data_IF_426309816479
#
_entry.id   IF_426309816479
#
_cell.length_a   1.000
_cell.length_b   1.000
_cell.length_c   1.000
_cell.angle_alpha   90.00
_cell.angle_beta   90.00
_cell.angle_gamma   90.00
#
_symmetry.space_group_name_H-M   'P 1'
#
loop_
_entity.id
_entity.type
_entity.pdbx_description
1 polymer ?
#
# COMPACT_ATOMS: atom_id res chain seq x y z
N UNK A 1 39.77 28.78 69.55
CA UNK A 1 39.68 30.24 69.60
C UNK A 1 40.62 30.03 68.36
N UNK A 2 39.56 30.65 67.43
CA UNK A 2 40.94 31.64 66.00
C UNK A 2 40.83 30.72 64.71
N UNK A 3 39.97 30.86 63.90
CA UNK A 3 39.89 31.51 62.51
C UNK A 3 40.53 31.28 61.47
N UNK A 4 40.41 30.81 60.12
CA UNK A 4 40.19 31.32 59.11
C UNK A 4 40.15 30.52 57.88
N UNK A 5 39.06 29.95 57.09
CA UNK A 5 39.38 30.70 55.66
C UNK A 5 40.39 30.34 54.80
N UNK A 6 40.11 30.01 53.62
CA UNK A 6 40.98 29.65 52.29
C UNK A 6 40.57 28.61 51.61
N UNK A 7 38.88 28.81 50.17
CA UNK A 7 39.85 29.73 49.20
C UNK A 7 39.87 28.24 48.11
N UNK A 8 38.64 27.77 47.86
CA UNK A 8 38.06 27.11 46.32
C UNK A 8 39.41 26.40 45.32
N UNK A 9 38.88 25.03 45.35
CA UNK A 9 39.13 24.32 44.18
C UNK A 9 38.01 23.33 44.09
N UNK A 10 36.98 23.26 42.84
CA UNK A 10 37.08 22.63 41.87
C UNK A 10 36.98 21.46 41.49
N UNK A 11 35.83 21.16 41.41
CA UNK A 11 35.35 19.37 40.94
C UNK A 11 34.06 19.01 41.26
N UNK A 12 33.05 18.81 40.45
CA UNK A 12 33.12 18.40 39.22
C UNK A 12 32.53 16.95 39.45
N UNK A 13 30.88 16.71 39.36
CA UNK A 13 30.23 15.77 38.68
C UNK A 13 29.07 15.89 38.58
N UNK A 14 28.49 15.87 36.98
CA UNK A 14 27.09 15.52 36.28
C UNK A 14 26.24 14.41 37.34
N UNK A 15 25.26 15.41 37.51
CA UNK A 15 24.22 14.42 37.94
C UNK A 15 23.51 14.17 36.14
N UNK A 16 24.07 13.10 35.71
CA UNK A 16 23.07 12.71 34.58
C UNK A 16 21.73 12.57 34.58
N UNK A 17 20.59 13.06 34.61
CA UNK A 17 19.38 13.14 33.83
C UNK A 17 19.16 11.85 33.10
N UNK A 18 18.37 11.16 33.90
CA UNK A 18 17.49 9.78 33.96
C UNK A 18 16.48 10.25 33.01
N UNK A 19 16.62 10.77 31.49
CA UNK A 19 15.37 10.68 30.53
C UNK A 19 15.68 9.00 29.94
N UNK A 20 14.84 8.19 30.70
CA UNK A 20 14.27 7.61 29.72
C UNK A 20 13.80 7.27 28.80
N UNK A 21 14.49 6.96 27.86
CA UNK A 21 13.90 6.68 26.54
C UNK A 21 12.37 5.81 26.42
N UNK A 22 11.69 6.25 26.43
CA UNK A 22 9.95 6.19 25.95
C UNK A 22 10.10 6.55 24.19
N UNK A 23 10.97 5.27 23.59
CA UNK A 23 10.89 5.06 22.24
C UNK A 23 9.78 5.04 21.91
N UNK A 24 8.92 5.66 21.70
CA UNK A 24 7.31 5.87 21.21
C UNK A 24 7.51 5.12 19.70
N UNK A 25 6.75 3.96 19.73
CA UNK A 25 6.94 3.15 18.83
C UNK A 25 6.17 3.71 17.98
N UNK A 26 6.87 4.96 16.84
CA UNK A 26 5.85 5.54 16.00
C UNK A 26 5.45 4.75 14.88
N UNK A 27 3.99 4.36 15.15
CA UNK A 27 3.73 3.21 13.75
C UNK A 27 4.28 3.94 12.13
N UNK A 28 3.92 2.63 11.56
CA UNK A 28 4.46 3.04 10.64
C UNK A 28 3.70 4.37 9.54
N UNK A 29 4.05 4.58 9.21
CA UNK A 29 3.67 5.72 8.09
C UNK A 29 2.83 5.01 7.07
N UNK A 30 1.56 5.79 6.97
CA UNK A 30 0.59 5.40 6.14
C UNK A 30 1.38 4.93 4.36
N UNK A 31 2.50 6.13 4.22
CA UNK A 31 3.18 5.75 3.08
C UNK A 31 4.12 4.25 3.36
N UNK A 32 4.74 3.92 4.11
CA UNK A 32 5.14 2.69 4.46
C UNK A 32 4.20 1.25 4.49
N UNK A 33 3.33 1.70 4.69
CA UNK A 33 1.89 0.65 5.15
C UNK A 33 1.90 0.63 3.34
N UNK A 34 1.44 1.18 2.65
CA UNK A 34 1.42 1.22 0.97
C UNK A 34 2.13 0.87 0.37
N UNK A 35 3.46 1.14 0.47
CA UNK A 35 4.48 0.75 -0.35
C UNK A 35 5.18 -0.82 0.23
N UNK A 36 4.63 -1.46 1.39
CA UNK A 36 4.69 -2.90 1.91
C UNK A 36 3.31 -3.46 1.15
N UNK A 37 2.36 -3.36 0.49
CA UNK A 37 0.94 -3.80 0.40
C UNK A 37 1.13 -3.20 -1.06
N UNK A 38 1.26 -2.51 -2.12
CA UNK A 38 1.50 -2.49 -3.75
C UNK A 38 2.80 -2.89 -4.18
N UNK A 39 2.13 -3.94 -5.13
CA UNK A 39 2.47 -4.62 -6.75
C UNK A 39 2.36 -3.81 -7.42
N UNK A 40 3.19 -3.12 -8.47
CA UNK A 40 3.34 -2.54 -9.85
C UNK A 40 3.74 -3.41 -10.65
N UNK A 41 2.92 -3.23 -11.72
CA UNK A 41 2.80 -4.03 -13.05
C UNK A 41 2.74 -2.95 -14.41
N UNK A 42 4.13 -3.00 -14.78
CA UNK A 42 3.92 -2.33 -16.05
C UNK A 42 3.88 -3.08 -17.71
N UNK A 43 2.60 -2.80 -18.19
CA UNK A 43 2.06 -3.67 -19.21
C UNK A 43 2.91 -3.00 -20.42
N UNK A 44 3.89 -4.10 -21.16
CA UNK A 44 4.35 -4.18 -22.76
C UNK A 44 5.52 -3.50 -21.95
N UNK A 45 5.62 -2.82 -20.33
CA UNK A 45 6.98 -2.33 -20.06
C UNK A 45 8.12 -3.62 -20.26
N UNK A 46 9.73 -2.62 -20.28
CA UNK A 46 10.83 -3.32 -20.43
C UNK A 46 11.84 -2.37 -19.38
N UNK A 47 12.30 -3.07 -18.59
CA UNK A 47 13.31 -2.81 -17.61
C UNK A 47 14.83 -2.30 -17.91
N UNK A 48 15.33 -1.30 -17.96
CA UNK A 48 16.55 -1.05 -18.18
C UNK A 48 17.45 -0.75 -16.56
N UNK A 49 17.91 -0.92 -16.10
CA UNK A 49 18.39 -0.59 -14.88
C UNK A 49 17.27 -0.71 -13.77
N UNK A 50 16.90 0.45 -12.97
CA UNK A 50 16.33 0.88 -12.05
C UNK A 50 14.62 1.22 -13.03
N UNK A 51 14.84 1.77 -14.45
CA UNK A 51 14.01 2.78 -15.05
C UNK A 51 13.01 1.37 -16.01
N UNK A 52 11.90 1.74 -15.97
CA UNK A 52 11.15 1.13 -17.09
C UNK A 52 10.66 1.66 -18.33
N UNK A 53 11.09 1.67 -19.22
CA UNK A 53 10.32 1.93 -20.85
C UNK A 53 9.53 1.04 -21.60
N UNK A 54 9.11 2.42 -22.36
CA UNK A 54 7.97 1.68 -23.30
C UNK A 54 6.47 1.22 -22.85
N UNK A 55 6.58 1.45 -21.35
CA UNK A 55 5.06 0.51 -21.20
C UNK A 55 3.97 1.23 -21.14
N UNK A 56 3.13 0.47 -21.62
CA UNK A 56 1.86 0.54 -22.15
C UNK A 56 1.10 1.29 -21.13
N UNK A 57 0.78 0.68 -20.10
CA UNK A 57 -0.04 1.12 -18.15
C UNK A 57 0.83 0.82 -17.46
N UNK A 58 0.64 1.22 -16.32
CA UNK A 58 1.02 1.28 -14.84
C UNK A 58 -0.48 0.61 -13.72
N UNK A 59 -0.18 -0.38 -13.84
CA UNK A 59 -1.35 -0.83 -12.53
C UNK A 59 -0.53 -0.93 -11.12
N UNK A 60 -1.27 -0.71 -9.80
CA UNK A 60 -0.44 -1.05 -8.86
C UNK A 60 -2.04 -1.74 -8.36
N UNK A 61 -1.35 -2.82 -7.65
CA UNK A 61 -2.58 -3.64 -7.35
C UNK A 61 -2.20 -3.64 -5.63
N UNK A 62 -3.09 -3.26 -4.50
CA UNK A 62 -2.80 -3.02 -3.49
C UNK A 62 -3.44 -3.98 -2.30
N UNK A 63 -3.18 -4.39 -1.51
CA UNK A 63 -3.74 -5.41 -0.45
C UNK A 63 -4.18 -4.64 0.54
N UNK A 64 -5.79 -4.88 0.93
CA UNK A 64 -6.33 -3.59 1.63
C UNK A 64 -6.21 -4.86 3.28
N UNK A 65 -5.37 -4.70 4.31
CA UNK A 65 -5.93 -5.69 5.16
C UNK A 65 -6.46 -4.79 6.89
N UNK A 66 -6.60 -5.42 7.47
CA UNK A 66 -7.01 -4.72 8.65
C UNK A 66 -6.72 -3.15 8.94
N UNK A 67 -4.54 -3.28 9.53
CA UNK A 67 -3.61 -2.56 9.60
C UNK A 67 -4.46 -1.23 8.62
N UNK A 68 -4.32 -1.39 7.28
CA UNK A 68 -4.06 -0.57 6.46
C UNK A 68 -5.04 0.23 6.30
N UNK A 69 -6.67 -0.24 6.84
CA UNK A 69 -8.06 0.52 6.89
C UNK A 69 -8.23 1.27 8.23
N UNK A 70 -7.64 0.71 9.22
CA UNK A 70 -7.31 1.26 10.75
C UNK A 70 -6.54 2.65 10.49
N UNK A 71 -5.09 2.45 9.71
CA UNK A 71 -4.52 3.64 9.27
C UNK A 71 -5.07 4.65 8.35
N UNK A 72 -5.93 4.54 7.11
CA UNK A 72 -6.76 5.21 6.31
C UNK A 72 -7.57 5.83 7.10
N UNK A 73 -8.56 5.52 8.20
CA UNK A 73 -9.98 5.88 9.15
C UNK A 73 -9.09 6.38 10.27
N UNK A 74 -7.91 6.22 10.95
CA UNK A 74 -7.47 7.25 12.13
C UNK A 74 -7.78 8.53 11.95
N UNK A 75 -7.52 9.31 13.08
CA UNK A 75 -8.00 10.30 13.51
C UNK A 75 -6.94 11.10 12.61
N UNK A 76 -5.38 11.61 12.36
CA UNK A 76 -4.54 11.93 11.62
C UNK A 76 -4.56 11.46 10.16
N UNK A 77 -5.27 10.51 9.85
CA UNK A 77 -4.89 9.89 8.68
C UNK A 77 -4.28 11.26 7.45
N UNK A 78 -3.37 10.78 6.90
CA UNK A 78 -3.01 11.67 5.53
C UNK A 78 -3.66 10.97 4.24
N UNK A 79 -4.79 9.98 4.23
CA UNK A 79 -4.80 8.82 3.20
C UNK A 79 -5.72 9.40 2.10
N UNK A 80 -5.04 10.18 0.93
CA UNK A 80 -6.06 10.52 -0.26
C UNK A 80 -7.44 10.04 -0.54
N UNK A 81 -8.30 10.92 -1.04
CA UNK A 81 -9.75 10.48 -0.95
C UNK A 81 -10.13 9.12 -2.08
N UNK A 82 -9.27 8.87 -2.99
CA UNK A 82 -9.37 7.81 -4.18
C UNK A 82 -9.46 6.85 -2.85
N UNK A 83 -8.27 6.61 -2.05
CA UNK A 83 -8.01 5.40 -1.19
C UNK A 83 -9.46 5.34 -0.12
N UNK A 84 -9.99 6.35 0.63
CA UNK A 84 -11.00 6.34 1.74
C UNK A 84 -11.99 5.58 0.55
N UNK A 85 -12.59 6.22 -0.14
CA UNK A 85 -13.65 6.00 -1.00
C UNK A 85 -13.86 4.45 -1.51
N UNK A 86 -12.71 3.85 -1.56
CA UNK A 86 -12.38 2.42 -2.08
C UNK A 86 -12.09 1.64 -0.89
N UNK A 87 -11.79 1.99 0.03
CA UNK A 87 -11.31 1.51 1.47
C UNK A 87 -12.71 1.48 2.57
N UNK A 88 -13.69 1.97 2.09
CA UNK A 88 -14.90 1.84 2.35
C UNK A 88 -15.94 0.42 2.41
N UNK A 89 -15.51 -0.22 1.08
CA UNK A 89 -15.88 -1.25 1.10
C UNK A 89 -15.22 -2.93 2.01
N UNK A 90 -14.35 -2.46 2.59
CA UNK A 90 -13.60 -3.18 3.39
C UNK A 90 -14.44 -3.77 4.50
N UNK A 91 -15.47 -3.01 4.60
CA UNK A 91 -16.84 -3.52 5.68
C UNK A 91 -18.08 -4.16 4.81
N UNK A 92 -17.53 -4.34 3.71
CA UNK A 92 -19.07 -4.95 2.88
C UNK A 92 -19.27 -6.79 3.39
N UNK A 93 -20.01 -7.32 3.12
CA UNK A 93 -20.47 -8.28 3.36
C UNK A 93 -19.95 -9.44 2.28
N UNK A 94 -19.97 -8.85 1.12
CA UNK A 94 -18.96 -9.24 -0.54
C UNK A 94 -17.83 -9.84 -0.57
N UNK A 95 -17.10 -9.42 1.14
CA UNK A 95 -15.40 -9.34 1.24
C UNK A 95 -15.60 -10.61 2.04
N UNK A 96 -16.62 -11.55 2.65
CA UNK A 96 -16.58 -12.51 3.70
C UNK A 96 -15.97 -13.97 3.02
N UNK A 97 -15.13 -14.13 3.87
CA UNK A 97 -14.47 -14.91 3.14
C UNK A 97 -13.34 -14.62 1.69
N UNK A 98 -12.92 -13.45 1.45
CA UNK A 98 -12.62 -13.22 0.69
C UNK A 98 -11.20 -12.36 1.02
N UNK A 99 -10.14 -11.77 0.04
CA UNK A 99 -9.33 -11.06 0.11
C UNK A 99 -9.48 -9.53 -0.39
N UNK A 100 -9.05 -8.57 0.22
CA UNK A 100 -9.78 -7.20 -0.28
C UNK A 100 -8.35 -6.77 -0.99
N UNK A 101 -8.55 -6.29 -2.27
CA UNK A 101 -7.95 -5.37 -3.56
C UNK A 101 -8.27 -4.34 -3.56
N UNK A 102 -7.32 -3.56 -4.06
CA UNK A 102 -7.82 -2.11 -4.44
C UNK A 102 -6.58 -2.11 -5.80
N UNK A 103 -7.40 -1.68 -7.11
CA UNK A 103 -6.46 -1.45 -8.18
C UNK A 103 -6.12 -0.38 -8.56
N UNK A 104 -5.39 0.55 -8.75
CA UNK A 104 -5.04 1.94 -9.48
C UNK A 104 -4.18 1.63 -10.80
N UNK A 105 -4.91 2.25 -11.74
CA UNK A 105 -4.32 2.28 -13.14
C UNK A 105 -4.26 3.64 -13.72
N UNK A 106 -3.05 3.47 -14.64
CA UNK A 106 -2.65 4.57 -15.65
C UNK A 106 -2.62 4.08 -16.81
N UNK A 107 -2.94 4.47 -17.65
CA UNK A 107 -2.32 4.86 -19.22
C UNK A 107 -1.38 5.81 -19.58
N UNK A 108 -0.23 5.16 -19.89
CA UNK A 108 0.60 5.95 -20.02
C UNK A 108 0.71 6.59 -21.78
N UNK A 109 0.70 5.42 -22.58
CA UNK A 109 -0.01 5.57 -24.17
C UNK A 109 -1.09 5.18 -24.25
N UNK A 110 -2.34 5.65 -25.57
CA UNK A 110 -3.39 4.84 -25.77
C UNK A 110 -3.43 3.13 -25.25
N UNK A 111 -4.20 2.62 -24.65
CA UNK A 111 -4.44 1.22 -24.02
C UNK A 111 -5.57 0.72 -23.83
N UNK A 112 -6.02 -0.19 -24.21
CA UNK A 112 -7.54 -1.32 -23.66
C UNK A 112 -7.45 -2.02 -22.29
N UNK A 113 -8.12 -1.74 -21.32
CA UNK A 113 -8.24 -1.72 -20.32
C UNK A 113 -9.26 -2.99 -20.06
N UNK A 114 -9.14 -4.15 -20.20
CA UNK A 114 -9.92 -4.91 -19.35
C UNK A 114 -9.61 -5.53 -17.93
N UNK A 115 -10.15 -5.21 -16.93
CA UNK A 115 -10.07 -5.61 -15.78
C UNK A 115 -10.23 -7.53 -15.16
N UNK A 116 -10.70 -8.24 -16.62
CA UNK A 116 -10.68 -9.76 -15.89
C UNK A 116 -9.39 -10.03 -16.94
N UNK A 117 -8.19 -9.17 -17.28
CA UNK A 117 -6.91 -9.33 -17.32
C UNK A 117 -6.04 -9.81 -15.98
N UNK A 118 -6.59 -8.78 -15.19
CA UNK A 118 -5.80 -9.73 -14.07
C UNK A 118 -6.32 -10.76 -13.29
N UNK A 119 -4.93 -10.78 -12.18
CA UNK A 119 -4.97 -12.34 -11.66
C UNK A 119 -4.09 -12.20 -10.51
N UNK A 120 -4.90 -12.70 -9.45
CA UNK A 120 -4.02 -12.91 -8.12
C UNK A 120 -4.05 -14.20 -7.53
N UNK A 121 -2.87 -14.76 -7.86
CA UNK A 121 -2.12 -16.22 -7.22
C UNK A 121 -2.93 -16.79 -8.49
N UNK A 122 -3.67 -17.99 -8.49
CA UNK A 122 -4.03 -19.46 -9.38
C UNK A 122 -5.14 -18.47 -10.01
N UNK A 123 -5.98 -17.09 -9.26
CA UNK A 123 -7.10 -16.77 -9.42
C UNK A 123 -7.44 -15.67 -10.86
N UNK A 124 -8.10 -15.89 -12.20
CA UNK A 124 -8.02 -14.60 -12.47
C UNK A 124 -9.37 -13.70 -12.39
N UNK A 125 -9.69 -12.75 -12.10
CA UNK A 125 -10.40 -11.53 -11.62
C UNK A 125 -11.84 -11.51 -12.89
N UNK A 126 -12.85 -12.35 -12.05
CA UNK A 126 -14.25 -12.54 -13.11
C UNK A 126 -15.00 -10.48 -12.19
N UNK A 127 -15.98 -10.10 -13.79
CA UNK A 127 -16.48 -9.68 -13.35
C UNK A 127 -17.71 -9.26 -11.76
N UNK A 128 -17.79 -10.51 -10.95
CA UNK A 128 -18.27 -10.52 -9.69
C UNK A 128 -17.57 -10.97 -8.54
N UNK A 129 -16.16 -10.38 -8.72
CA UNK A 129 -15.17 -10.26 -8.01
C UNK A 129 -14.83 -8.57 -7.79
N UNK A 130 -15.49 -8.11 -8.89
CA UNK A 130 -15.43 -6.86 -8.86
C UNK A 130 -16.73 -5.77 -7.73
N UNK A 131 -15.85 -4.95 -6.73
CA UNK A 131 -16.77 -4.47 -5.98
C UNK A 131 -17.61 -3.21 -6.22
N UNK A 132 -16.50 -2.18 -7.26
CA UNK A 132 -17.13 -1.02 -7.81
C UNK A 132 -17.59 -1.36 -8.79
N UNK A 133 -19.10 -0.39 -9.22
CA UNK A 133 -19.59 -0.76 -10.08
C UNK A 133 -19.10 -0.20 -11.60
N UNK A 134 -19.38 -0.94 -12.82
CA UNK A 134 -18.52 -0.55 -13.96
C UNK A 134 -18.54 0.86 -14.50
N UNK A 135 -20.06 1.47 -13.95
CA UNK A 135 -20.21 3.12 -14.44
C UNK A 135 -19.24 3.56 -13.42
N UNK A 136 -18.28 3.59 -12.59
CA UNK A 136 -17.58 4.38 -11.40
C UNK A 136 -15.91 3.99 -11.94
N UNK A 137 -15.58 3.35 -12.82
CA UNK A 137 -13.92 3.18 -13.48
C UNK A 137 -14.26 3.55 -14.88
N UNK A 138 -12.91 3.65 -15.81
CA UNK A 138 -13.40 3.72 -17.00
C UNK A 138 -12.56 2.20 -17.56
N UNK A 139 -13.21 1.80 -18.52
CA UNK A 139 -12.41 0.52 -19.05
C UNK A 139 -12.85 0.52 -20.45
N UNK A 140 -12.24 -0.74 -21.16
CA UNK A 140 -12.24 -0.17 -22.65
C UNK A 140 -10.60 0.49 -23.17
N UNK A 141 -11.39 0.88 -24.22
CA UNK A 141 -10.41 1.94 -25.06
C UNK A 141 -9.96 3.19 -24.34
N UNK A 142 -8.42 3.28 -23.62
CA UNK A 142 -8.11 3.95 -22.52
C UNK A 142 -6.89 5.26 -23.54
N UNK A 143 -7.18 6.64 -23.17
CA UNK A 143 -6.58 7.64 -24.26
C UNK A 143 -5.36 7.70 -23.07
N UNK A 144 -4.54 8.30 -23.76
CA UNK A 144 -3.21 8.22 -22.69
C UNK A 144 -3.22 9.49 -21.30
N UNK A 145 -3.06 8.98 -20.60
CA UNK A 145 -3.05 9.75 -19.21
C UNK A 145 -4.60 9.95 -18.19
N UNK A 146 -5.16 8.51 -18.54
CA UNK A 146 -6.50 8.50 -18.39
C UNK A 146 -5.78 7.61 -17.10
N UNK A 147 -6.49 7.41 -15.79
CA UNK A 147 -6.37 7.30 -15.00
C UNK A 147 -7.99 6.34 -14.47
N UNK A 148 -7.95 5.44 -13.37
CA UNK A 148 -8.81 4.85 -12.73
C UNK A 148 -8.72 3.84 -11.53
N UNK A 149 -9.84 3.72 -10.70
CA UNK A 149 -9.25 2.87 -9.38
C UNK A 149 -10.38 2.26 -9.13
N UNK A 150 -10.70 0.64 -9.00
CA UNK A 150 -11.56 -0.10 -8.86
C UNK A 150 -11.14 -1.09 -7.78
N UNK A 151 -12.32 -1.74 -6.52
CA UNK A 151 -12.14 -2.16 -5.62
C UNK A 151 -12.26 -3.55 -6.14
N UNK A 152 -11.61 -4.78 -5.45
CA UNK A 152 -12.01 -6.37 -6.38
C UNK A 152 -12.05 -7.47 -4.55
N UNK A 153 -12.81 -7.95 -4.53
CA UNK A 153 -12.96 -8.43 -3.66
C UNK A 153 -12.27 -9.69 -3.90
N UNK A 154 -11.17 -10.58 -4.08
CA UNK A 154 -10.98 -11.91 -4.79
C UNK A 154 -11.16 -13.46 -3.95
N UNK A 155 -11.60 -14.54 -4.31
CA UNK A 155 -11.83 -15.51 -3.59
C UNK A 155 -10.00 -15.99 -2.93
N UNK A 156 -9.62 -16.53 -2.33
CA UNK A 156 -8.63 -17.11 -1.06
C UNK A 156 -8.56 -16.36 -0.36
N UNK A 157 -7.50 -17.38 1.04
CA UNK A 157 -7.00 -16.37 1.90
C UNK A 157 -5.31 -16.55 1.29
N UNK A 158 -4.68 -15.37 1.57
CA UNK A 158 -3.47 -15.17 1.29
C UNK A 158 -2.55 -15.14 2.47
N UNK A 159 -3.21 -15.57 3.83
CA UNK A 159 -2.75 -15.44 4.95
C UNK A 159 -1.69 -16.40 5.57
N UNK A 160 -1.21 -17.32 4.80
CA UNK A 160 -0.54 -18.12 4.78
C UNK A 160 0.91 -17.72 3.81
N UNK A 161 0.83 -17.33 3.18
CA UNK A 161 2.12 -16.75 1.78
C UNK A 161 2.68 -15.92 2.49
N UNK A 162 3.82 -15.61 2.38
CA UNK A 162 5.07 -14.69 2.27
C UNK A 162 4.69 -13.63 1.24
N UNK A 163 4.76 -14.17 0.04
CA UNK A 163 4.18 -13.11 -0.92
C UNK A 163 3.05 -13.87 -2.54
N UNK A 164 2.54 -13.01 -2.96
CA UNK A 164 1.33 -13.75 -4.12
C UNK A 164 1.98 -12.89 -5.24
N UNK A 165 1.82 -14.21 -6.51
CA UNK A 165 2.16 -13.17 -7.85
C UNK A 165 0.66 -12.45 -8.08
N UNK A 166 0.66 -11.27 -8.60
CA UNK A 166 -0.32 -10.51 -8.92
C UNK A 166 0.12 -10.64 -10.81
N UNK A 167 -0.96 -10.53 -11.78
CA UNK A 167 -0.65 -10.19 -13.19
C UNK A 167 -1.76 -9.62 -13.82
N UNK A 168 -1.53 -8.63 -14.77
CA UNK A 168 -2.48 -8.33 -15.70
C UNK A 168 -1.79 -8.49 -17.34
N UNK A 169 -2.43 -9.90 -17.57
CA UNK A 169 -2.49 -10.82 -18.49
C UNK A 169 -1.22 -11.53 -18.62
N UNK A 170 0.19 -11.59 -19.33
CA UNK A 170 1.22 -11.80 -19.29
C UNK A 170 1.92 -10.87 -18.39
N UNK A 171 1.56 -9.92 -17.86
CA UNK A 171 2.77 -9.03 -17.32
C UNK A 171 2.85 -9.62 -15.78
N UNK A 172 3.17 -10.01 -15.04
CA UNK A 172 3.36 -10.22 -14.00
C UNK A 172 4.34 -9.67 -12.95
N UNK A 173 3.45 -9.18 -11.51
CA UNK A 173 4.32 -8.73 -10.35
C UNK A 173 4.36 -9.10 -9.32
N UNK A 174 5.34 -8.94 -8.16
CA UNK A 174 5.38 -9.87 -6.67
C UNK A 174 4.96 -9.05 -6.12
N UNK A 175 3.92 -9.57 -4.81
CA UNK A 175 3.37 -8.43 -3.91
C UNK A 175 3.64 -9.55 -2.67
N UNK A 176 4.20 -8.52 -1.73
CA UNK A 176 4.10 -9.15 -0.14
C UNK A 176 3.42 -9.46 0.51
N UNK A 177 3.40 -10.15 1.52
CA UNK A 177 2.14 -9.94 2.27
C UNK A 177 2.66 -9.38 4.13
N UNK A 178 2.11 -8.83 4.46
CA UNK A 178 3.07 -7.51 5.41
C UNK A 178 2.81 -8.94 6.76
N UNK A 179 3.89 -8.66 7.67
CA UNK A 179 3.94 -9.68 8.63
C UNK A 179 4.11 -11.33 8.38
N UNK A 180 4.44 -11.65 7.52
CA UNK A 180 5.46 -13.03 7.43
C UNK A 180 6.52 -13.47 6.43
#
# INVERSE_FOLDING_TARGET
MKNAWGLRVLGGLLLVCLMGGGVLARGKSLEELLSLRTAVIWVEGQRLGDLVVGARARLEILLVDRDLVEEIYGENSQAPDWLRLHAQYASSEALKGKTFFIVRYKALIPWSFDPQEISVGDHRVDWKDILTRKEFFPSGELPSGMMGELALAVPGSFNKASEITVAYGEWPSTLKIPGR
#
